data_IF_859675628524
#
_entry.id   IF_859675628524
#
_cell.length_a   1.000
_cell.length_b   1.000
_cell.length_c   1.000
_cell.angle_alpha   90.00
_cell.angle_beta   90.00
_cell.angle_gamma   90.00
#
_symmetry.space_group_name_H-M   'P 1'
#
loop_
_entity.id
_entity.type
_entity.pdbx_description
1 polymer ?
#
# COMPACT_ATOMS: atom_id res chain seq x y z
N UNK A 1 9.51 7.75 7.04
CA UNK A 1 8.05 8.57 5.97
C UNK A 1 6.95 7.16 6.59
N UNK A 2 5.42 8.33 6.87
CA UNK A 2 4.35 7.46 7.26
C UNK A 2 3.39 8.02 5.92
N UNK A 3 2.51 6.68 5.46
CA UNK A 3 1.36 7.12 4.71
C UNK A 3 0.05 6.87 5.87
N UNK A 4 -0.80 8.08 5.46
CA UNK A 4 -2.04 7.87 5.84
C UNK A 4 -3.14 7.93 5.09
N UNK A 5 -4.09 7.23 6.01
CA UNK A 5 -5.38 7.14 5.08
C UNK A 5 -6.66 7.16 6.70
N UNK A 6 -7.67 8.01 6.20
CA UNK A 6 -8.56 8.08 7.31
C UNK A 6 -8.11 8.01 8.84
N UNK A 7 -7.17 9.31 9.07
CA UNK A 7 -6.96 9.70 10.24
C UNK A 7 -5.63 8.63 11.16
N UNK A 8 -5.08 7.28 10.40
CA UNK A 8 -4.66 6.84 10.58
C UNK A 8 -3.24 6.35 10.03
N UNK A 9 -2.02 6.24 10.57
CA UNK A 9 -0.92 5.51 9.77
C UNK A 9 -1.27 3.90 9.06
N UNK A 10 -0.98 4.01 7.86
CA UNK A 10 -0.71 2.45 7.19
C UNK A 10 0.24 1.68 6.94
N UNK A 11 1.53 2.59 6.83
CA UNK A 11 2.47 1.96 6.67
C UNK A 11 3.43 3.35 7.17
N UNK A 12 4.68 2.58 7.46
CA UNK A 12 5.80 3.69 8.27
C UNK A 12 6.99 2.87 8.17
N UNK A 13 8.19 3.59 7.11
CA UNK A 13 9.44 3.14 6.86
C UNK A 13 10.23 4.45 6.86
N UNK A 14 11.36 4.40 6.90
CA UNK A 14 12.58 5.48 6.12
C UNK A 14 13.06 4.80 4.84
N UNK A 15 13.05 3.21 4.22
CA UNK A 15 13.35 2.17 3.29
C UNK A 15 12.58 2.58 2.32
N UNK A 16 11.85 3.79 2.09
CA UNK A 16 11.13 4.10 0.50
C UNK A 16 11.86 4.50 -0.11
N UNK A 17 11.24 3.62 -1.68
CA UNK A 17 11.72 4.06 -2.89
C UNK A 17 11.00 4.35 -3.82
N UNK A 18 11.37 5.77 -4.35
CA UNK A 18 10.75 6.35 -5.22
C UNK A 18 10.43 5.69 -6.77
N UNK A 19 9.96 5.65 -7.61
CA UNK A 19 9.79 5.25 -8.69
C UNK A 19 8.93 6.33 -9.50
N UNK A 20 8.97 6.67 -10.37
CA UNK A 20 8.18 7.55 -11.46
C UNK A 20 6.82 8.27 -10.85
N UNK A 21 7.73 8.97 -9.40
CA UNK A 21 6.86 10.06 -8.57
C UNK A 21 5.80 9.29 -7.77
N UNK A 22 5.69 7.81 -7.41
CA UNK A 22 5.27 7.12 -6.58
C UNK A 22 6.35 6.70 -5.28
N UNK A 23 6.09 6.61 -4.33
CA UNK A 23 6.46 5.79 -3.07
C UNK A 23 6.32 4.48 -2.68
N UNK A 24 7.19 4.03 -2.75
CA UNK A 24 7.03 2.29 -2.57
C UNK A 24 7.75 1.65 -1.49
N UNK A 25 6.83 1.45 -0.18
CA UNK A 25 6.84 1.30 0.97
C UNK A 25 7.49 -0.43 0.96
N UNK A 26 8.32 -0.94 1.78
CA UNK A 26 8.48 -2.18 1.87
C UNK A 26 7.29 -2.84 2.36
N UNK A 27 7.05 -4.22 2.37
CA UNK A 27 6.05 -5.09 2.44
C UNK A 27 5.56 -5.06 3.90
N UNK A 28 6.87 -5.38 4.83
CA UNK A 28 6.84 -5.43 6.20
C UNK A 28 6.54 -4.17 7.05
N UNK A 29 6.79 -2.79 6.36
CA UNK A 29 6.76 -1.57 6.86
C UNK A 29 4.91 -1.63 6.98
N UNK A 30 4.23 -1.85 6.27
CA UNK A 30 2.78 -2.04 6.53
C UNK A 30 2.41 -2.42 7.30
N UNK A 31 0.95 -1.66 8.20
CA UNK A 31 0.48 -2.15 9.29
C UNK A 31 -0.94 -2.91 8.92
N UNK A 32 -0.53 -4.10 8.54
CA UNK A 32 -1.65 -5.04 7.79
C UNK A 32 -3.17 -5.20 8.36
N UNK A 33 -3.29 -4.99 9.87
CA UNK A 33 -4.66 -4.94 10.56
C UNK A 33 -5.38 -3.71 9.65
N UNK A 34 -4.78 -2.66 8.89
CA UNK A 34 -5.03 -1.97 8.30
C UNK A 34 -5.91 -2.32 6.34
N UNK A 35 -5.50 -3.48 6.14
CA UNK A 35 -5.15 -3.93 4.85
C UNK A 35 -6.27 -5.32 4.59
N UNK A 36 -7.22 -5.25 3.81
CA UNK A 36 -7.62 -6.91 3.46
C UNK A 36 -7.28 -7.22 2.17
N UNK A 37 -7.37 -8.50 1.78
CA UNK A 37 -6.87 -9.15 0.41
C UNK A 37 -8.18 -8.28 -0.61
N UNK A 38 -7.95 -7.86 -1.68
CA UNK A 38 -8.58 -7.92 -3.05
C UNK A 38 -8.51 -8.96 -3.95
N UNK A 39 -8.97 -9.18 -4.92
CA UNK A 39 -9.12 -10.06 -5.91
C UNK A 39 -8.68 -8.81 -7.16
N UNK A 40 -8.66 -7.68 -7.03
CA UNK A 40 -8.50 -7.15 -7.62
C UNK A 40 -6.93 -7.14 -8.39
N UNK A 41 -6.59 -7.37 -9.82
CA UNK A 41 -5.07 -7.32 -10.40
C UNK A 41 -5.18 -6.71 -12.00
N UNK A 42 -3.71 -5.62 -11.82
CA UNK A 42 -3.70 -5.60 -12.87
C UNK A 42 -2.37 -6.02 -13.64
N UNK A 43 -2.06 -5.82 -14.43
CA UNK A 43 -0.71 -6.02 -15.37
C UNK A 43 -0.58 -4.92 -16.34
N UNK A 44 1.06 -4.67 -15.91
CA UNK A 44 1.99 -3.62 -16.20
C UNK A 44 2.99 -4.24 -17.10
N UNK A 45 3.73 -4.58 -18.58
CA UNK A 45 4.45 -4.82 -19.17
C UNK A 45 5.89 -4.85 -18.88
N UNK A 46 6.31 -4.23 -18.17
CA UNK A 46 7.72 -4.10 -17.66
C UNK A 46 7.65 -4.30 -16.00
N UNK A 47 6.73 -3.86 -15.49
CA UNK A 47 6.19 -3.86 -13.79
C UNK A 47 5.73 -5.73 -13.65
N UNK A 48 5.32 -5.93 -14.29
CA UNK A 48 4.77 -7.08 -14.17
C UNK A 48 3.45 -6.91 -13.54
N UNK A 49 2.96 -8.23 -12.77
CA UNK A 49 1.29 -8.28 -12.03
C UNK A 49 1.25 -7.53 -10.72
N UNK A 50 0.49 -6.39 -10.66
CA UNK A 50 0.02 -5.73 -9.30
C UNK A 50 -1.11 -6.44 -8.34
N UNK A 51 -0.89 -6.76 -7.47
CA UNK A 51 -2.01 -7.58 -6.35
C UNK A 51 -2.19 -6.08 -5.31
N UNK A 52 -3.25 -5.80 -5.77
CA UNK A 52 -4.74 -4.86 -4.72
C UNK A 52 -5.27 -5.52 -3.48
N UNK A 53 -5.08 -4.21 -2.97
CA UNK A 53 -5.17 -4.83 -1.16
C UNK A 53 -6.74 -3.40 -1.10
N UNK A 54 -7.54 -3.88 -0.32
CA UNK A 54 -8.54 -2.84 0.24
C UNK A 54 -8.31 -2.31 2.01
N UNK A 55 -7.68 -0.47 2.18
CA UNK A 55 -7.24 -0.17 2.78
C UNK A 55 -8.21 0.01 3.85
N UNK A 56 -8.77 -0.95 4.94
CA UNK A 56 -9.78 -0.46 5.58
C UNK A 56 -9.41 -0.01 7.06
N UNK A 57 -10.03 1.52 7.53
CA UNK A 57 -9.89 2.50 8.65
C UNK A 57 -11.18 2.62 8.49
N UNK A 58 -11.38 2.39 10.10
CA UNK A 58 -13.21 3.32 10.79
C UNK A 58 -14.10 2.88 9.94
N UNK A 59 -13.98 1.58 9.17
CA UNK A 59 -15.26 1.11 8.08
C UNK A 59 -15.45 1.54 7.03
N UNK A 60 -14.20 2.44 6.30
CA UNK A 60 -14.51 3.19 5.04
C UNK A 60 -13.01 2.28 4.10
N UNK A 61 -13.10 1.88 3.08
CA UNK A 61 -12.63 1.34 2.17
C UNK A 61 -11.98 2.50 1.21
#
# INVERSE_FOLDING_TARGET
MEAHWNGAVIARSDAIEMLEGNAYFPADSLLMEHFQPSSHRTVCSWKGEAHYFNVVVNGEV
#
